data_IF_242056517406
#
_entry.id   IF_242056517406
#
_cell.length_a   1.000
_cell.length_b   1.000
_cell.length_c   1.000
_cell.angle_alpha   90.00
_cell.angle_beta   90.00
_cell.angle_gamma   90.00
#
_symmetry.space_group_name_H-M   'P 1'
#
loop_
_entity.id
_entity.type
_entity.pdbx_description
1 polymer ?
#
# COMPACT_ATOMS: atom_id res chain seq x y z
N UNK A 1 -0.77 -15.81 18.63
CA UNK A 1 -1.52 -15.21 17.15
C UNK A 1 -0.65 -14.61 16.44
N UNK A 2 -1.08 -13.90 15.99
CA UNK A 2 -0.94 -13.37 14.30
C UNK A 2 0.93 -13.44 14.61
N UNK A 3 1.65 -12.91 15.70
CA UNK A 3 3.10 -12.62 15.88
C UNK A 3 3.54 -14.28 16.05
N UNK A 4 3.03 -15.07 16.58
CA UNK A 4 3.25 -16.54 16.55
C UNK A 4 3.61 -17.09 15.07
N UNK A 5 2.28 -16.69 14.22
CA UNK A 5 2.27 -17.26 12.93
C UNK A 5 3.41 -16.66 12.26
N UNK A 6 4.23 -15.32 12.26
CA UNK A 6 4.73 -14.57 11.11
C UNK A 6 5.99 -15.47 11.94
N UNK A 7 6.19 -15.30 13.43
CA UNK A 7 7.50 -16.23 13.62
C UNK A 7 7.61 -17.60 13.15
N UNK A 8 7.10 -18.45 13.57
CA UNK A 8 6.97 -20.07 12.60
C UNK A 8 7.06 -19.85 11.37
N UNK A 9 6.84 -18.88 10.40
CA UNK A 9 6.98 -18.69 8.94
C UNK A 9 8.06 -17.64 8.65
N UNK A 10 8.82 -17.22 9.48
CA UNK A 10 10.63 -16.70 9.49
C UNK A 10 11.00 -17.41 8.36
N UNK A 11 12.09 -16.61 7.29
CA UNK A 11 12.63 -16.62 6.73
C UNK A 11 13.99 -16.16 7.08
N UNK A 12 14.90 -15.89 7.67
CA UNK A 12 16.18 -15.34 7.71
C UNK A 12 17.24 -14.89 6.62
N UNK A 13 17.15 -15.89 5.47
CA UNK A 13 17.84 -15.18 3.85
C UNK A 13 16.79 -14.51 3.01
N UNK A 14 15.82 -14.98 3.54
CA UNK A 14 14.25 -13.98 3.01
C UNK A 14 14.64 -12.51 3.44
N UNK A 15 14.60 -12.78 4.66
CA UNK A 15 14.69 -11.46 5.58
C UNK A 15 15.87 -10.53 4.88
N UNK A 16 16.93 -11.04 4.92
CA UNK A 16 18.39 -10.31 4.41
C UNK A 16 18.47 -10.09 2.79
N UNK A 17 17.81 -10.53 2.41
CA UNK A 17 17.59 -9.77 1.00
C UNK A 17 16.33 -8.96 0.83
N UNK A 18 15.41 -9.11 1.51
CA UNK A 18 14.44 -7.66 1.68
C UNK A 18 15.08 -6.56 2.14
N UNK A 19 16.01 -6.53 3.14
CA UNK A 19 16.82 -5.50 3.95
C UNK A 19 17.13 -4.59 3.12
N UNK A 20 18.06 -5.24 2.19
CA UNK A 20 18.71 -4.74 1.26
C UNK A 20 17.88 -4.36 0.01
N UNK A 21 16.57 -4.33 -0.65
CA UNK A 21 15.48 -3.42 -1.29
C UNK A 21 15.03 -2.58 -0.29
N UNK A 22 14.97 -3.18 0.59
CA UNK A 22 14.48 -1.61 2.00
C UNK A 22 15.20 -1.32 2.87
N UNK A 23 16.53 -0.26 2.34
CA UNK A 23 17.24 -0.17 3.16
C UNK A 23 17.26 0.41 4.46
N UNK A 24 16.13 1.61 4.54
CA UNK A 24 15.00 2.21 5.33
C UNK A 24 14.87 1.30 7.06
N UNK A 25 14.63 0.35 6.45
CA UNK A 25 13.73 -0.56 7.57
C UNK A 25 14.89 -1.02 7.97
N UNK A 26 15.38 -1.11 9.17
CA UNK A 26 15.91 -1.35 10.40
C UNK A 26 15.89 -3.28 9.92
N UNK A 27 17.26 -4.21 10.11
CA UNK A 27 17.00 -5.67 10.10
C UNK A 27 16.04 -6.60 10.77
N UNK A 28 16.38 -5.80 12.21
CA UNK A 28 15.33 -6.48 12.91
C UNK A 28 13.90 -6.64 13.07
N UNK A 29 13.73 -5.58 12.18
CA UNK A 29 12.50 -5.37 11.94
C UNK A 29 11.86 -6.27 10.78
N UNK A 30 12.82 -6.83 10.55
CA UNK A 30 11.82 -7.90 9.17
C UNK A 30 12.05 -9.59 9.36
N UNK A 31 11.04 -9.61 9.69
CA UNK A 31 11.49 -11.20 9.56
C UNK A 31 11.16 -12.57 8.53
N UNK A 32 10.92 -11.73 6.98
CA UNK A 32 11.30 -12.66 6.10
C UNK A 32 10.16 -13.06 5.30
N UNK A 33 9.00 -13.52 5.72
CA UNK A 33 7.38 -14.30 5.97
C UNK A 33 7.10 -13.75 4.54
N UNK A 34 7.01 -14.56 3.38
CA UNK A 34 6.79 -14.25 2.06
C UNK A 34 5.10 -13.88 1.68
N UNK A 35 5.16 -13.24 0.80
CA UNK A 35 3.69 -12.72 0.85
C UNK A 35 3.14 -13.83 0.38
N UNK A 36 2.91 -15.27 -0.22
CA UNK A 36 1.87 -16.11 -0.22
C UNK A 36 1.21 -16.49 1.61
N UNK A 37 2.03 -16.40 2.37
CA UNK A 37 1.99 -17.01 3.55
C UNK A 37 1.26 -15.78 4.18
N UNK A 38 1.23 -14.73 4.15
CA UNK A 38 1.26 -12.79 4.85
C UNK A 38 -0.67 -13.55 4.25
N UNK A 39 -0.80 -13.81 2.70
CA UNK A 39 -2.19 -13.60 2.41
C UNK A 39 -3.08 -14.94 3.18
N UNK A 40 -2.16 -16.10 3.24
CA UNK A 40 -2.96 -17.00 3.56
C UNK A 40 -3.43 -16.90 5.31
N UNK A 41 -2.50 -16.02 5.96
CA UNK A 41 -2.54 -15.99 7.33
C UNK A 41 -3.40 -14.79 7.64
N UNK A 42 -3.92 -13.93 6.45
CA UNK A 42 -4.77 -12.93 6.29
C UNK A 42 -6.16 -13.74 6.07
N UNK A 43 -6.21 -14.19 5.04
CA UNK A 43 -7.65 -14.95 4.66
C UNK A 43 -8.06 -15.88 5.79
N UNK A 44 -7.28 -16.46 6.54
CA UNK A 44 -7.42 -17.89 7.34
C UNK A 44 -8.30 -17.11 8.73
N UNK A 45 -7.86 -15.91 9.03
CA UNK A 45 -7.65 -14.73 10.11
C UNK A 45 -8.02 -13.48 10.12
N UNK A 46 -8.59 -13.32 9.17
CA UNK A 46 -9.62 -12.02 8.85
C UNK A 46 -10.81 -11.31 9.99
N UNK A 47 -11.48 -12.22 9.71
CA UNK A 47 -12.13 -11.93 11.31
C UNK A 47 -11.87 -11.82 12.42
N UNK A 48 -10.97 -12.53 13.12
CA UNK A 48 -10.88 -12.02 14.38
C UNK A 48 -9.10 -11.53 14.35
N UNK A 49 -8.65 -10.88 13.76
CA UNK A 49 -8.15 -9.61 13.32
C UNK A 49 -9.02 -8.11 13.04
N UNK A 50 -9.49 -8.27 12.76
CA UNK A 50 -10.63 -7.57 12.46
C UNK A 50 -11.87 -7.33 13.92
N UNK A 51 -11.91 -8.25 14.94
CA UNK A 51 -12.65 -8.57 16.27
C UNK A 51 -11.54 -7.85 17.24
N UNK A 52 -10.53 -8.14 17.19
CA UNK A 52 -9.40 -7.74 18.00
C UNK A 52 -8.73 -6.34 17.89
N UNK A 53 -8.83 -5.91 16.77
CA UNK A 53 -8.91 -4.19 16.42
C UNK A 53 -7.63 -4.26 15.68
N UNK A 54 -6.91 -5.02 15.22
CA UNK A 54 -5.91 -5.24 14.69
C UNK A 54 -5.16 -4.00 13.57
N UNK A 55 -6.42 -3.41 12.81
CA UNK A 55 -5.97 -2.15 12.14
C UNK A 55 -6.01 -0.81 12.99
N UNK A 56 -6.18 -1.27 14.54
CA UNK A 56 -6.12 0.29 14.99
C UNK A 56 -4.65 0.51 16.05
N UNK A 57 -3.69 -0.91 15.65
CA UNK A 57 -2.66 -0.80 16.52
C UNK A 57 -1.83 -0.64 15.28
N UNK A 58 -1.23 0.74 15.67
CA UNK A 58 -0.57 1.67 14.89
C UNK A 58 0.47 2.27 15.70
N UNK A 59 1.69 2.67 15.43
CA UNK A 59 2.68 1.99 14.55
C UNK A 59 2.80 0.67 14.71
N UNK A 60 2.87 -0.39 13.81
CA UNK A 60 3.48 -1.85 13.93
C UNK A 60 4.78 -1.89 14.44
N UNK A 61 5.58 -2.95 14.77
CA UNK A 61 6.56 -3.31 15.10
C UNK A 61 7.46 -3.90 13.98
N UNK A 62 6.79 -4.98 12.90
CA UNK A 62 7.88 -5.60 11.87
C UNK A 62 7.21 -5.19 10.76
N UNK A 63 8.16 -5.55 9.58
CA UNK A 63 7.21 -5.43 8.58
C UNK A 63 6.36 -5.89 7.80
N UNK A 64 6.02 -7.15 8.35
CA UNK A 64 5.02 -7.97 7.76
C UNK A 64 3.84 -7.71 8.53
N UNK A 65 3.63 -7.37 9.64
CA UNK A 65 2.86 -7.04 9.97
C UNK A 65 1.99 -5.38 9.28
N UNK A 66 3.05 -4.38 8.89
CA UNK A 66 3.14 -3.46 7.96
C UNK A 66 1.82 -4.05 6.39
N UNK A 67 2.42 -5.36 6.23
CA UNK A 67 2.02 -5.80 4.86
C UNK A 67 0.85 -6.24 4.88
N UNK A 68 0.40 -7.15 6.09
CA UNK A 68 -0.88 -7.41 6.53
C UNK A 68 -1.98 -7.04 6.95
N UNK A 69 -1.42 -5.53 7.48
CA UNK A 69 -2.35 -4.20 7.31
C UNK A 69 -3.10 -4.15 6.34
N UNK A 70 -1.77 -3.99 4.94
CA UNK A 70 -2.05 -3.04 3.83
C UNK A 70 -2.92 -4.40 2.81
N UNK A 71 -3.19 -5.28 3.16
CA UNK A 71 -3.36 -6.58 2.64
C UNK A 71 -5.31 -7.08 3.23
N UNK A 72 -5.36 -6.37 4.37
CA UNK A 72 -6.62 -6.66 4.88
C UNK A 72 -7.28 -5.24 4.59
N UNK A 73 -6.54 -4.05 4.61
CA UNK A 73 -7.29 -3.10 4.25
C UNK A 73 -7.77 -3.07 2.52
N UNK A 74 -6.91 -3.75 1.82
CA UNK A 74 -7.20 -4.10 0.38
C UNK A 74 -8.68 -4.90 0.07
N UNK A 75 -8.81 -5.76 0.98
CA UNK A 75 -10.12 -7.00 1.37
C UNK A 75 -11.70 -5.91 2.15
N UNK A 76 -11.69 -4.66 2.43
CA UNK A 76 -12.41 -3.69 2.80
C UNK A 76 -13.22 -3.64 1.68
N UNK A 77 -14.83 -3.83 0.90
CA UNK A 77 -15.51 -3.68 0.53
C UNK A 77 -16.28 -2.30 0.31
N UNK A 78 -16.30 -2.19 1.71
CA UNK A 78 -17.04 -0.27 1.68
C UNK A 78 -15.94 0.43 1.79
N UNK A 79 -16.38 1.27 1.23
CA UNK A 79 -15.80 2.44 0.26
C UNK A 79 -15.42 3.53 1.55
N UNK A 80 -16.15 3.81 2.64
CA UNK A 80 -16.03 5.06 3.00
C UNK A 80 -14.99 4.64 4.93
N UNK A 81 -15.37 3.18 4.78
CA UNK A 81 -14.34 2.44 5.90
C UNK A 81 -13.04 2.13 5.31
N UNK A 82 -12.62 1.63 3.71
CA UNK A 82 -12.11 1.89 3.19
C UNK A 82 -10.97 2.89 3.49
N UNK A 83 -11.73 3.81 2.69
CA UNK A 83 -10.67 5.53 3.14
C UNK A 83 -10.47 5.86 3.94
N UNK A 84 -10.77 5.34 5.32
CA UNK A 84 -11.06 5.93 6.37
C UNK A 84 -9.82 4.97 6.94
N UNK A 85 -9.70 3.67 6.70
CA UNK A 85 -8.42 2.94 6.92
C UNK A 85 -7.51 3.31 6.30
N UNK A 86 -7.50 3.49 5.15
CA UNK A 86 -6.46 3.82 3.84
C UNK A 86 -5.94 5.16 4.59
N UNK A 87 -6.62 6.26 5.41
CA UNK A 87 -6.01 7.87 5.86
C UNK A 87 -5.29 7.69 7.40
N UNK A 88 -6.01 6.45 7.98
CA UNK A 88 -5.00 6.02 9.13
C UNK A 88 -3.41 5.53 9.04
N UNK A 89 -3.57 4.55 7.52
CA UNK A 89 -2.04 3.87 7.71
C UNK A 89 -1.16 4.31 7.02
N UNK A 90 -1.74 5.14 5.56
CA UNK A 90 0.02 5.66 4.60
C UNK A 90 0.61 6.52 5.78
N UNK A 91 -0.07 7.01 6.75
CA UNK A 91 0.96 8.25 7.02
C UNK A 91 2.61 7.20 8.05
N UNK A 92 2.04 6.28 8.19
CA UNK A 92 2.85 5.03 8.87
C UNK A 92 3.39 4.01 7.97
N UNK A 93 3.09 4.69 6.61
CA UNK A 93 3.66 3.62 5.82
C UNK A 93 5.08 4.19 5.64
N UNK A 94 5.98 3.61 5.15
CA UNK A 94 7.70 4.00 5.09
C UNK A 94 8.35 3.59 4.64
N UNK A 95 7.69 2.57 3.45
CA UNK A 95 8.31 1.71 2.35
C UNK A 95 7.41 1.62 1.30
N UNK A 96 8.36 0.86 -0.11
CA UNK A 96 7.72 1.22 -1.01
C UNK A 96 7.07 -0.51 -1.24
N UNK A 97 7.30 -1.49 -0.34
CA UNK A 97 7.08 -2.53 -0.26
C UNK A 97 5.16 -2.85 0.53
N UNK A 98 5.56 -2.06 1.00
CA UNK A 98 4.11 -2.03 2.39
C UNK A 98 3.30 -0.79 1.44
N UNK A 99 3.24 0.04 0.47
CA UNK A 99 2.88 0.98 -0.62
C UNK A 99 2.05 -0.08 -1.49
N UNK A 100 3.08 -0.53 -1.99
CA UNK A 100 2.57 -1.10 -3.53
C UNK A 100 1.77 -2.42 -2.99
N UNK A 101 1.43 -2.98 -1.99
CA UNK A 101 0.88 -3.73 -1.63
C UNK A 101 -0.83 -3.49 -1.54
N UNK A 102 -1.15 -2.32 -1.10
CA UNK A 102 -2.53 -1.67 -1.36
C UNK A 102 -3.25 -1.74 -2.48
N UNK A 103 -3.94 -2.56 -2.33
CA UNK A 103 -4.91 -2.15 -3.74
C UNK A 103 -6.26 -2.80 -3.67
N UNK A 104 -7.13 -1.59 -2.92
CA UNK A 104 -8.72 -1.74 -3.05
C UNK A 104 -9.27 -2.02 -3.71
N UNK A 105 -9.72 -3.02 -4.51
CA UNK A 105 -10.77 -2.87 -5.82
C UNK A 105 -12.16 -2.45 -5.58
N UNK A 106 -12.42 -1.72 -4.30
CA UNK A 106 -13.87 -1.33 -4.03
C UNK A 106 -13.38 0.57 -4.56
N UNK A 107 -12.27 1.24 -4.62
CA UNK A 107 -11.50 2.30 -5.10
C UNK A 107 -12.02 2.48 -6.22
N UNK A 108 -11.73 1.28 -7.20
CA UNK A 108 -12.08 1.19 -8.81
C UNK A 108 -13.35 1.49 -8.75
N UNK A 109 -14.57 1.09 -8.54
CA UNK A 109 -15.65 0.56 -8.36
C UNK A 109 -17.06 1.87 -7.97
N UNK A 110 -15.72 3.06 -7.38
CA UNK A 110 -16.26 4.34 -7.17
C UNK A 110 -15.23 5.29 -7.44
N UNK A 111 -15.53 5.88 -8.64
CA UNK A 111 -14.18 6.56 -9.46
C UNK A 111 -14.48 7.67 -9.02
N UNK A 112 -15.94 8.55 -8.86
CA UNK A 112 -15.70 10.13 -8.79
C UNK A 112 -14.95 10.75 -7.03
N UNK A 113 -15.77 9.49 -5.95
CA UNK A 113 -15.21 9.74 -5.11
C UNK A 113 -13.73 9.04 -4.44
N UNK A 114 -13.33 7.60 -4.93
CA UNK A 114 -11.95 7.87 -5.37
C UNK A 114 -10.90 9.30 -5.83
N UNK A 115 -10.90 10.01 -7.29
CA UNK A 115 -11.14 10.67 -7.75
C UNK A 115 -10.27 11.65 -6.71
N UNK A 116 -11.31 12.13 -5.98
CA UNK A 116 -11.48 13.03 -5.08
C UNK A 116 -10.19 13.02 -4.06
N UNK A 117 -10.14 11.58 -3.37
CA UNK A 117 -9.19 11.53 -2.27
C UNK A 117 -8.23 11.34 -3.07
N UNK A 118 -8.06 11.08 -3.71
CA UNK A 118 -6.74 11.24 -4.71
C UNK A 118 -6.02 12.55 -5.06
N UNK A 119 -6.96 13.53 -4.94
CA UNK A 119 -6.56 14.76 -5.22
C UNK A 119 -5.97 15.74 -3.72
N UNK A 120 -6.70 14.66 -2.66
CA UNK A 120 -5.68 15.26 -1.45
C UNK A 120 -4.76 14.32 -1.18
N UNK A 121 -4.47 12.93 -1.02
CA UNK A 121 -3.60 12.34 -1.13
C UNK A 121 -2.21 12.62 -1.93
N UNK A 122 -2.52 12.98 -3.36
CA UNK A 122 -1.21 14.26 -4.18
C UNK A 122 -0.55 15.15 -3.37
N UNK A 123 -1.51 15.93 -2.79
CA UNK A 123 -1.06 16.96 -1.93
C UNK A 123 -0.08 16.59 -0.52
N UNK A 124 -0.24 15.48 -0.04
CA UNK A 124 0.47 14.95 1.50
C UNK A 124 1.93 15.45 1.31
N UNK A 125 2.16 15.63 2.47
CA UNK A 125 3.82 15.70 2.68
C UNK A 125 4.60 13.99 2.82
N UNK A 126 3.35 13.41 3.18
CA UNK A 126 4.27 11.73 3.11
C UNK A 126 4.47 11.11 1.66
N UNK A 127 5.72 10.91 1.62
CA UNK A 127 5.99 10.38 0.16
C UNK A 127 5.34 9.26 0.05
N UNK A 128 4.93 7.85 0.71
CA UNK A 128 4.13 6.65 0.48
C UNK A 128 2.60 7.13 0.33
N UNK A 129 2.28 8.59 0.77
CA UNK A 129 0.69 8.51 0.45
C UNK A 129 0.62 9.33 -0.66
N UNK A 130 1.53 9.87 -0.84
CA UNK A 130 1.58 10.55 -2.49
C UNK A 130 2.05 9.67 -3.66
N UNK A 131 3.14 8.22 -3.41
CA UNK A 131 3.29 7.00 -4.19
C UNK A 131 1.79 6.50 -4.56
N UNK A 132 0.88 6.60 -3.17
CA UNK A 132 -0.14 5.43 -3.38
C UNK A 132 -1.08 5.98 -4.22
N UNK A 133 -1.47 7.14 -4.04
CA UNK A 133 -2.07 7.93 -4.96
C UNK A 133 -1.82 7.86 -6.43
N UNK A 134 -0.55 8.16 -6.98
CA UNK A 134 0.10 7.70 -8.33
C UNK A 134 -0.77 6.48 -8.86
N UNK A 135 -0.20 5.25 -7.57
CA UNK A 135 -0.96 3.63 -7.88
C UNK A 135 -2.22 3.37 -8.25
N UNK A 136 -2.94 4.12 -7.59
CA UNK A 136 -4.62 3.93 -7.71
C UNK A 136 -4.63 4.75 -8.84
N UNK A 137 -4.02 5.64 -9.67
CA UNK A 137 -4.18 6.29 -10.70
C UNK A 137 -3.79 5.21 -11.57
N UNK A 138 -2.53 4.64 -11.59
CA UNK A 138 -1.98 4.16 -12.65
C UNK A 138 -2.89 2.40 -12.76
N UNK A 139 -3.15 1.71 -11.42
CA UNK A 139 -4.18 0.90 -11.10
C UNK A 139 -5.52 0.61 -12.13
N UNK A 140 -6.40 1.95 -11.64
CA UNK A 140 -7.54 1.59 -11.51
C UNK A 140 -8.25 3.09 -12.79
N UNK A 141 -7.36 3.88 -13.36
CA UNK A 141 -7.58 4.97 -14.12
C UNK A 141 -6.98 4.81 -15.37
N UNK A 142 -6.12 4.18 -16.12
CA UNK A 142 -5.49 3.86 -17.10
C UNK A 142 -6.10 2.57 -18.08
N UNK A 143 -7.45 2.78 -18.07
CA UNK A 143 -8.37 1.52 -18.90
C UNK A 143 -9.73 2.35 -20.11
N UNK A 144 -10.41 1.86 -20.34
CA UNK A 144 -11.41 2.08 -21.23
C UNK A 144 -12.04 3.67 -21.06
N UNK A 145 -11.66 4.27 -19.62
CA UNK A 145 -12.48 5.42 -19.24
C UNK A 145 -11.28 6.44 -18.72
N UNK A 146 -10.20 5.80 -19.82
CA UNK A 146 -9.04 7.16 -19.20
C UNK A 146 -9.62 8.73 -19.71
N UNK A 147 -8.70 9.20 -19.27
CA UNK A 147 -8.52 10.86 -19.27
C UNK A 147 -7.61 11.39 -19.08
N UNK A 148 -7.12 12.29 -20.27
CA UNK A 148 -5.70 13.17 -19.93
C UNK A 148 -5.49 13.82 -19.21
N UNK A 149 -6.35 14.62 -18.21
CA UNK A 149 -6.31 14.78 -16.90
C UNK A 149 -6.16 14.38 -15.62
N UNK A 150 -5.61 12.62 -15.99
CA UNK A 150 -4.99 12.28 -14.77
C UNK A 150 -3.50 11.69 -15.15
N UNK A 151 -3.08 12.12 -16.47
CA UNK A 151 -1.70 12.67 -17.03
C UNK A 151 -1.28 14.08 -15.82
N UNK A 152 -1.93 14.78 -16.70
CA UNK A 152 -1.62 16.24 -16.07
C UNK A 152 -1.60 16.23 -13.95
N UNK A 153 -2.31 15.39 -13.46
CA UNK A 153 -2.55 15.09 -12.21
C UNK A 153 -1.14 14.99 -12.04
N UNK A 154 -0.43 13.87 -12.46
CA UNK A 154 0.81 13.34 -12.04
C UNK A 154 1.99 14.20 -12.93
N UNK A 155 1.61 14.95 -13.80
CA UNK A 155 2.98 15.91 -14.19
C UNK A 155 3.21 17.05 -13.43
N UNK A 156 1.75 17.78 -12.46
CA UNK A 156 2.18 18.03 -11.57
C UNK A 156 2.36 18.49 -10.44
N UNK A 157 2.91 16.80 -10.22
CA UNK A 157 3.64 16.68 -8.97
C UNK A 157 4.69 17.27 -8.31
N UNK A 158 4.86 18.15 -7.70
CA UNK A 158 6.38 18.82 -7.66
C UNK A 158 6.78 18.10 -6.00
N UNK A 159 7.42 16.65 -6.47
CA UNK A 159 8.30 16.05 -5.03
C UNK A 159 9.50 15.80 -5.76
N UNK A 160 10.25 15.83 -4.93
CA UNK A 160 11.68 15.64 -5.14
C UNK A 160 12.36 14.35 -4.98
N UNK A 161 11.70 13.98 -3.90
CA UNK A 161 11.85 12.13 -3.36
C UNK A 161 11.83 11.41 -4.92
N UNK A 162 13.17 10.14 -4.16
CA UNK A 162 13.10 8.99 -5.07
C UNK A 162 11.97 8.09 -5.35
N UNK A 163 11.62 7.70 -4.15
CA UNK A 163 10.24 7.08 -4.61
C UNK A 163 9.07 7.47 -5.26
N UNK A 164 8.73 8.79 -5.00
CA UNK A 164 7.86 9.37 -5.86
C UNK A 164 7.84 9.97 -7.22
N UNK A 165 9.17 9.81 -7.58
CA UNK A 165 9.72 10.09 -9.07
C UNK A 165 9.83 8.97 -9.60
N UNK A 166 9.86 7.75 -9.03
CA UNK A 166 10.02 6.48 -9.81
C UNK A 166 8.78 5.90 -10.14
N UNK A 167 7.57 6.07 -8.89
CA UNK A 167 6.48 5.70 -9.19
C UNK A 167 5.51 6.75 -10.39
N UNK A 168 6.38 7.93 -10.73
CA UNK A 168 5.91 9.08 -11.82
C UNK A 168 6.28 8.31 -13.07
N UNK A 169 7.44 7.69 -12.89
CA UNK A 169 8.25 7.28 -14.24
C UNK A 169 7.26 5.51 -14.85
N UNK A 170 7.37 5.15 -13.41
CA UNK A 170 6.38 3.69 -13.53
C UNK A 170 4.63 4.11 -14.25
N UNK A 171 4.38 4.99 -13.82
CA UNK A 171 3.03 5.24 -14.34
C UNK A 171 2.73 5.94 -15.62
N UNK A 172 4.06 6.51 -15.82
CA UNK A 172 3.90 6.89 -17.92
C UNK A 172 4.70 5.67 -18.40
N UNK A 173 4.82 4.84 -17.82
CA UNK A 173 5.61 4.18 -18.77
C UNK A 173 4.39 2.69 -19.18
N UNK A 174 3.37 2.97 -17.97
CA UNK A 174 2.58 2.03 -18.38
C UNK A 174 1.44 2.26 -18.97
N UNK A 175 1.05 3.87 -19.11
CA UNK A 175 0.13 4.87 -19.46
C UNK A 175 0.40 4.85 -21.22
N UNK A 176 1.75 4.68 -21.59
CA UNK A 176 2.25 4.80 -23.28
C UNK A 176 2.24 3.73 -23.58
N UNK A 177 2.18 2.39 -22.46
CA UNK A 177 1.94 1.01 -22.62
C UNK A 177 0.88 0.66 -23.56
N UNK A 178 -0.02 1.23 -23.04
CA UNK A 178 -1.97 0.38 -22.94
C UNK A 178 -2.69 1.37 -23.85
#
# INVERSE_FOLDING_TARGET
MILEDLLENRDEKYADFNARLIPNIERSRILGVRMPILRKIVKSNYTELEENGFLKELPHRYQEENLIHGIMISEIRNLKLCIRELDRFLPFVDNWAVCDVLSPNVLKNNREETLRKVDLWLKSECVYTVRFAIGVLMQYFLDKEFNDKYLEKVVRIENDDYYVKMMQAWYFATALAK
#
